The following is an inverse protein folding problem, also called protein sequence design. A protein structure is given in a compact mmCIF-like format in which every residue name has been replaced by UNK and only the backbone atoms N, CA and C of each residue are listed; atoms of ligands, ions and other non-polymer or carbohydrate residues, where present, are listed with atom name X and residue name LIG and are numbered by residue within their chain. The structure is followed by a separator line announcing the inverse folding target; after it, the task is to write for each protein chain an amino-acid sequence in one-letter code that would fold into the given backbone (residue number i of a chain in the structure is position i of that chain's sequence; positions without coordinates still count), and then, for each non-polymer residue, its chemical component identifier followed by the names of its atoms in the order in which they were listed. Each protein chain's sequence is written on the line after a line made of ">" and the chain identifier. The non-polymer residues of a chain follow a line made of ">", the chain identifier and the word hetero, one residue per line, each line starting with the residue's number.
data_IF_761408748011
#
_entry.id   IF_761408748011
#
_cell.length_a   1.000
_cell.length_b   1.000
_cell.length_c   1.000
_cell.angle_alpha   90.00
_cell.angle_beta   90.00
_cell.angle_gamma   90.00
#
_symmetry.space_group_name_H-M   'P 1'
#
loop_
_entity.id
_entity.type
_entity.pdbx_description
1 polymer ?
#
# COMPACT_ATOMS: atom_id res chain seq x y z
N UNK A 1 11.27 7.96 7.61
CA UNK A 1 10.24 7.88 7.12
C UNK A 1 10.03 7.64 5.63
N UNK A 2 8.88 6.76 5.40
CA UNK A 2 9.04 6.56 3.95
C UNK A 2 7.62 6.56 3.78
N UNK A 3 7.11 6.69 2.44
CA UNK A 3 5.59 6.34 1.62
C UNK A 3 5.69 5.55 0.96
N UNK A 4 4.36 5.72 0.08
CA UNK A 4 4.40 4.71 -1.37
C UNK A 4 5.44 5.17 -2.31
N UNK A 5 5.87 6.26 -2.47
CA UNK A 5 7.04 6.39 -3.40
C UNK A 5 8.41 5.21 -3.37
N UNK A 6 8.45 4.69 -2.60
CA UNK A 6 9.78 4.14 -2.72
C UNK A 6 9.62 2.78 -3.32
N UNK A 7 7.86 2.49 -3.36
CA UNK A 7 7.32 1.21 -4.36
C UNK A 7 7.03 1.39 -5.64
N UNK A 8 7.19 2.94 -6.36
CA UNK A 8 7.02 2.81 -7.46
C UNK A 8 7.62 2.36 -8.60
N UNK A 9 9.16 2.14 -8.22
CA UNK A 9 9.97 1.37 -8.88
C UNK A 9 9.81 -0.22 -9.08
N UNK A 10 9.01 -0.66 -8.41
CA UNK A 10 8.46 -1.68 -8.26
C UNK A 10 7.07 -2.39 -9.07
N UNK A 11 6.45 -0.78 -9.50
CA UNK A 11 5.60 -1.01 -10.33
C UNK A 11 3.82 -1.08 -9.52
N UNK A 12 4.08 -0.53 -8.24
CA UNK A 12 3.33 -0.49 -7.20
C UNK A 12 2.64 0.80 -7.87
N UNK A 13 1.82 1.74 -8.32
CA UNK A 13 1.15 2.81 -8.10
C UNK A 13 1.55 3.88 -6.81
N UNK A 14 1.86 4.73 -6.79
CA UNK A 14 1.44 5.98 -5.53
C UNK A 14 0.08 6.41 -5.80
N UNK A 15 -0.38 7.19 -5.10
CA UNK A 15 -1.55 7.53 -4.58
C UNK A 15 -2.37 9.35 -5.40
N UNK A 16 -1.47 9.90 -6.02
CA UNK A 16 -0.91 11.46 -5.90
C UNK A 16 -0.66 11.52 -6.99
N UNK A 17 0.29 10.58 -7.54
CA UNK A 17 1.05 10.66 -9.42
C UNK A 17 0.19 11.40 -9.69
N UNK A 18 -0.12 12.41 -11.00
CA UNK A 18 -0.67 12.72 -11.99
C UNK A 18 -0.42 11.66 -13.72
N UNK A 19 -1.63 10.67 -13.76
CA UNK A 19 -1.63 10.04 -14.63
C UNK A 19 -1.40 8.47 -14.40
N UNK A 20 -0.33 8.60 -13.41
CA UNK A 20 0.09 7.37 -13.16
C UNK A 20 -0.79 6.60 -11.37
N UNK A 21 -1.16 7.69 -10.70
CA UNK A 21 -1.37 7.58 -9.11
C UNK A 21 -2.44 6.35 -9.15
N UNK A 22 -3.06 5.91 -8.15
CA UNK A 22 -3.76 5.44 -7.69
C UNK A 22 -5.16 6.23 -8.00
N UNK A 23 -5.33 7.47 -7.73
CA UNK A 23 -6.66 8.40 -7.47
C UNK A 23 -6.84 8.91 -8.76
N UNK A 24 -6.01 9.15 -9.89
CA UNK A 24 -5.96 8.88 -11.16
C UNK A 24 -6.93 8.42 -12.07
N UNK A 25 -7.07 6.89 -11.43
CA UNK A 25 -7.64 5.30 -12.28
C UNK A 25 -8.36 5.18 -11.54
N UNK A 26 -8.95 6.17 -10.67
CA UNK A 26 -10.43 5.43 -9.83
C UNK A 26 -11.45 5.55 -10.35
N UNK A 27 -11.92 6.76 -12.12
CA UNK A 27 -12.71 7.06 -12.45
C UNK A 27 -14.14 5.75 -12.37
N UNK A 28 -13.38 5.05 -12.91
CA UNK A 28 -14.15 3.77 -13.36
C UNK A 28 -15.27 3.29 -11.50
N UNK A 29 -15.39 3.88 -10.75
CA UNK A 29 -15.62 3.55 -9.68
C UNK A 29 -16.90 4.29 -9.27
N UNK A 30 -17.16 5.70 -10.07
CA UNK A 30 -18.01 6.13 -9.48
C UNK A 30 -17.94 7.19 -8.65
N UNK A 31 -17.33 7.48 -7.96
CA UNK A 31 -16.42 7.80 -6.30
C UNK A 31 -17.24 9.61 -6.67
N UNK A 32 -17.85 10.22 -5.77
CA UNK A 32 -17.81 11.46 -5.08
C UNK A 32 -16.40 12.20 -5.42
N UNK A 33 -15.79 11.48 -4.62
CA UNK A 33 -14.00 11.64 -5.19
C UNK A 33 -12.99 11.09 -4.64
N UNK A 34 -11.70 10.82 -5.10
CA UNK A 34 -11.15 9.53 -5.10
C UNK A 34 -10.98 9.16 -3.59
N UNK A 35 -10.62 10.00 -2.53
CA UNK A 35 -10.57 10.05 -1.84
C UNK A 35 -11.77 8.86 -0.72
N UNK A 36 -12.57 8.97 -1.25
CA UNK A 36 -13.51 8.17 -0.58
C UNK A 36 -14.09 6.75 -0.39
N UNK A 37 -12.94 6.54 -1.42
CA UNK A 37 -12.82 4.59 -0.95
C UNK A 37 -12.44 4.07 0.01
N UNK A 38 -11.06 5.41 0.75
CA UNK A 38 -10.58 4.89 1.80
C UNK A 38 -11.34 5.77 2.92
N UNK A 39 -12.81 6.25 2.90
CA UNK A 39 -13.27 6.67 3.91
C UNK A 39 -13.59 5.94 4.33
N UNK A 40 -14.13 5.91 5.93
CA UNK A 40 -14.38 4.82 7.08
C UNK A 40 -16.23 4.63 6.55
N UNK A 41 -16.64 6.08 6.35
CA UNK A 41 -18.50 6.58 6.18
C UNK A 41 -18.61 5.99 5.08
N UNK A 42 -17.64 5.83 3.89
CA UNK A 42 -18.38 5.78 2.73
C UNK A 42 -18.50 4.17 2.43
N UNK A 43 -17.07 3.56 3.09
CA UNK A 43 -17.04 2.26 3.07
C UNK A 43 -18.00 1.37 3.79
N UNK A 44 -18.67 1.79 4.90
CA UNK A 44 -20.04 1.51 5.51
C UNK A 44 -21.35 1.00 4.56
N UNK A 45 -20.98 2.07 3.97
CA UNK A 45 -22.01 1.99 2.51
C UNK A 45 -22.12 1.58 0.97
N UNK A 46 -21.01 1.75 0.73
CA UNK A 46 -20.24 1.06 -0.63
C UNK A 46 -19.02 0.46 -0.37
N UNK A 47 -18.96 -0.24 0.05
CA UNK A 47 -18.20 -1.37 0.07
C UNK A 47 -17.00 -1.94 -0.91
N UNK A 48 -18.02 -1.92 -2.13
CA UNK A 48 -17.62 -2.99 -3.15
C UNK A 48 -16.53 -2.22 -4.27
N UNK A 49 -16.14 -0.90 -3.89
CA UNK A 49 -15.41 -0.15 -4.71
C UNK A 49 -13.88 -0.86 -4.17
N UNK A 50 -13.82 -0.81 -2.88
CA UNK A 50 -12.62 -0.76 -2.13
C UNK A 50 -11.90 -2.35 -2.19
N UNK A 51 -13.11 -3.31 -2.66
CA UNK A 51 -12.82 -4.84 -2.09
C UNK A 51 -12.30 -5.29 -3.74
N UNK A 52 -12.93 -4.58 -4.71
CA UNK A 52 -12.65 -4.39 -5.97
C UNK A 52 -10.84 -3.79 -6.31
N UNK A 53 -11.00 -3.13 -6.06
CA UNK A 53 -9.23 -2.32 -5.94
C UNK A 53 -8.58 -2.99 -4.82
N UNK A 54 -8.81 -3.81 -3.84
CA UNK A 54 -7.71 -4.75 -2.92
C UNK A 54 -7.22 -6.01 -3.78
N UNK A 55 -8.66 -6.51 -4.80
CA UNK A 55 -7.83 -7.40 -5.10
C UNK A 55 -6.89 -7.23 -6.27
N UNK A 56 -6.71 -6.03 -6.77
CA UNK A 56 -5.91 -5.01 -7.95
C UNK A 56 -4.89 -5.04 -7.68
N UNK A 57 -4.51 -5.05 -5.96
CA UNK A 57 -3.19 -4.74 -5.30
C UNK A 57 -2.89 -5.41 -4.27
N UNK A 58 -3.47 -7.08 -4.56
CA UNK A 58 -3.28 -8.01 -3.50
C UNK A 58 -1.76 -8.73 -3.70
N UNK A 59 -0.93 -8.61 -2.45
CA UNK A 59 0.38 -9.08 -2.86
C UNK A 59 0.54 -10.36 -3.29
N UNK A 60 1.78 -10.47 -4.16
CA UNK A 60 2.48 -11.45 -4.78
C UNK A 60 3.18 -11.41 -6.40
N UNK A 61 3.01 -10.63 -7.06
CA UNK A 61 3.52 -10.25 -8.01
C UNK A 61 4.98 -8.98 -8.11
N UNK A 62 5.32 -8.39 -7.16
CA UNK A 62 6.18 -7.61 -6.53
C UNK A 62 7.30 -7.32 -5.85
N UNK A 63 8.55 -7.04 -6.61
CA UNK A 63 9.81 -7.08 -5.83
C UNK A 63 10.51 -6.11 -5.42
N UNK A 64 10.68 -6.49 -3.93
CA UNK A 64 11.63 -4.93 -3.48
C UNK A 64 12.54 -4.07 -4.17
N UNK A 65 12.21 -2.48 -3.82
CA UNK A 65 13.10 -1.92 -4.53
C UNK A 65 14.30 -1.90 -3.81
N UNK A 66 15.90 -1.15 -4.07
CA UNK A 66 16.47 -0.68 -4.15
C UNK A 66 16.79 0.27 -2.43
N UNK A 67 15.51 0.99 -2.82
CA UNK A 67 15.63 1.05 -1.53
C UNK A 67 15.48 0.43 -0.14
N UNK A 68 14.28 -0.71 -0.78
CA UNK A 68 13.97 -1.24 0.61
C UNK A 68 15.43 -2.20 0.98
N UNK A 69 16.13 -2.58 0.16
CA UNK A 69 17.16 -3.18 0.26
C UNK A 69 18.27 -2.34 1.03
N UNK A 70 18.60 -1.29 0.71
CA UNK A 70 18.80 -0.48 1.83
C UNK A 70 18.30 -0.05 2.99
N UNK A 71 17.46 -0.10 3.43
CA UNK A 71 16.51 -0.06 4.56
C UNK A 71 17.45 -1.44 5.45
N UNK A 72 17.02 -2.18 4.73
CA UNK A 72 17.60 -3.55 5.28
C UNK A 72 19.18 -3.57 5.43
N UNK A 73 19.73 -3.12 5.04
CA UNK A 73 21.23 -3.10 5.32
C UNK A 73 21.55 -2.22 6.22
N UNK A 74 21.09 -0.88 6.40
CA UNK A 74 20.73 0.09 7.50
C UNK A 74 20.00 -0.80 8.96
N UNK A 75 19.48 -1.55 8.81
CA UNK A 75 19.13 -2.72 10.08
C UNK A 75 20.31 -3.46 10.28
N UNK A 76 20.76 -4.09 9.52
CA UNK A 76 21.76 -5.20 9.56
C UNK A 76 22.85 -4.81 10.16
N UNK A 77 23.16 -3.23 9.93
CA UNK A 77 24.31 -2.89 10.40
C UNK A 77 23.84 -2.25 11.91
N UNK A 78 23.12 -2.45 12.29
CA UNK A 78 22.54 -1.48 13.92
C UNK A 78 22.12 -0.76 13.45
N UNK A 79 21.99 0.54 12.53
CA UNK A 79 22.09 1.54 12.42
C UNK A 79 20.21 2.49 11.92
N UNK A 80 19.62 1.70 11.80
CA UNK A 80 18.51 1.67 11.76
C UNK A 80 17.58 1.55 13.39
N UNK A 81 17.28 2.84 13.64
CA UNK A 81 16.44 2.81 15.19
C UNK A 81 14.86 2.18 14.54
N UNK A 82 14.25 2.59 13.99
CA UNK A 82 13.65 2.49 13.35
C UNK A 82 12.55 3.08 11.79
N UNK A 83 11.87 2.07 11.45
CA UNK A 83 11.32 2.74 9.94
C UNK A 83 9.61 2.92 10.51
N UNK A 84 9.15 4.40 10.06
CA UNK A 84 8.08 4.22 10.17
C UNK A 84 7.77 4.37 8.19
N UNK A 85 6.62 3.71 7.87
CA UNK A 85 5.80 3.60 6.87
C UNK A 85 4.43 4.17 6.63
N UNK A 86 3.79 4.76 5.65
CA UNK A 86 2.83 5.38 5.45
C UNK A 86 1.70 4.12 4.83
N UNK A 87 2.53 3.16 3.86
CA UNK A 87 1.23 2.43 2.86
C UNK A 87 2.72 1.44 2.16
N UNK A 88 3.74 1.02 2.58
CA UNK A 88 4.35 -0.01 2.00
C UNK A 88 4.05 -1.39 2.49
N UNK A 89 3.87 -2.41 1.66
CA UNK A 89 3.33 -3.62 1.23
C UNK A 89 4.49 -4.47 1.62
N UNK A 90 6.00 -4.01 1.04
CA UNK A 90 6.83 -4.65 0.55
C UNK A 90 7.88 -5.01 2.15
N UNK A 91 7.60 -3.76 2.90
CA UNK A 91 8.61 -4.25 4.00
C UNK A 91 8.30 -5.46 5.16
N UNK A 92 7.14 -5.42 4.80
CA UNK A 92 6.61 -6.99 5.68
C UNK A 92 7.84 -8.23 5.17
N UNK A 93 8.04 -8.01 3.67
CA UNK A 93 9.04 -9.02 2.98
C UNK A 93 10.38 -9.22 3.42
N UNK A 94 10.80 -7.73 3.98
CA UNK A 94 12.38 -7.87 4.60
C UNK A 94 12.39 -8.03 6.02
N UNK A 95 11.68 -8.50 6.35
CA UNK A 95 11.22 -8.55 8.02
C UNK A 95 11.01 -7.18 8.75
N UNK A 96 10.70 -6.60 8.43
CA UNK A 96 10.22 -4.86 8.77
C UNK A 96 8.84 -5.01 10.00
N UNK A 97 7.67 -6.42 9.62
CA UNK A 97 6.35 -6.59 9.90
C UNK A 97 5.87 -5.53 9.35
N UNK A 98 4.53 -6.05 9.16
CA UNK A 98 3.10 -5.39 8.78
C UNK A 98 3.31 -5.70 7.37
N UNK A 99 2.57 -7.28 7.38
CA UNK A 99 1.89 -7.05 5.70
C UNK A 99 0.82 -6.55 5.46
N UNK A 100 0.39 -6.60 4.06
CA UNK A 100 -1.20 -6.65 3.89
C UNK A 100 -2.12 -7.75 3.83
N UNK A 101 -2.34 -8.14 5.26
CA UNK A 101 -3.75 -9.33 5.46
C UNK A 101 -4.91 -8.70 5.35
N UNK A 102 -5.59 -9.15 4.24
CA UNK A 102 -6.97 -8.99 3.54
C UNK A 102 -7.47 -10.77 3.99
N UNK A 103 -7.05 -11.67 4.65
CA UNK A 103 -7.55 -13.21 5.17
C UNK A 103 -8.84 -11.89 6.08
N UNK A 104 -9.95 -12.07 5.15
CA UNK A 104 -11.55 -11.76 6.23
C UNK A 104 -12.08 -12.37 7.53
N UNK A 105 -11.72 -13.80 7.49
CA UNK A 105 -11.84 -14.19 8.90
C UNK A 105 -10.76 -14.01 9.94
N UNK A 106 -9.93 -12.98 9.84
CA UNK A 106 -8.96 -12.43 11.08
C UNK A 106 -9.30 -10.42 11.02
N UNK A 107 -9.85 -10.22 9.99
CA UNK A 107 -10.45 -8.47 10.01
C UNK A 107 -11.73 -8.63 10.53
N UNK A 108 -12.16 -9.34 11.11
CA UNK A 108 -13.38 -8.90 11.38
C UNK A 108 -13.48 -9.71 13.51
N UNK A 109 -12.78 -10.00 13.48
CA UNK A 109 -12.80 -10.49 14.93
C UNK A 109 -12.42 -9.35 15.94
#
# INVERSE_FOLDING_TARGET
>A
MVGAGISTSAGIPDFRSPGTGLYANLQKYNLPYPEAIFQIDYFKKHPEPFFALARELYPGQFKPTICHYFMKLLKDKGHLRRCYSQADPMLGLLGFGGGMDFESDKAYR
#
